data_IF_772118863607
#
_entry.id   IF_772118863607
#
_cell.length_a   1.000
_cell.length_b   1.000
_cell.length_c   1.000
_cell.angle_alpha   90.00
_cell.angle_beta   90.00
_cell.angle_gamma   90.00
#
_symmetry.space_group_name_H-M   'P 1'
#
loop_
_entity.id
_entity.type
_entity.pdbx_description
1 polymer ?
#
# COMPACT_ATOMS: atom_id res chain seq x y z
N UNK A 1 -22.98 -5.60 -6.17
CA UNK A 1 -22.54 -6.20 -4.54
C UNK A 1 -22.50 -4.51 -4.30
N UNK A 2 -22.50 -4.33 -2.85
CA UNK A 2 -22.88 -2.83 -2.32
C UNK A 2 -21.64 -2.45 -1.88
N UNK A 3 -20.77 -1.19 -2.83
CA UNK A 3 -19.77 -0.64 -2.75
C UNK A 3 -19.28 -0.57 -1.27
N UNK A 4 -19.87 -0.80 -0.23
CA UNK A 4 -19.06 -0.45 1.03
C UNK A 4 -18.43 -1.79 1.48
N UNK A 5 -18.82 -2.78 0.76
CA UNK A 5 -17.75 -3.82 0.78
C UNK A 5 -15.88 -3.86 0.12
N UNK A 6 -16.14 -2.78 -0.09
CA UNK A 6 -14.33 -2.06 -0.48
C UNK A 6 -13.93 -1.88 0.41
N UNK A 7 -14.35 -1.21 1.62
CA UNK A 7 -13.85 -1.09 2.90
C UNK A 7 -13.26 -2.36 3.78
N UNK A 8 -13.52 -3.35 3.61
CA UNK A 8 -13.85 -4.57 4.39
C UNK A 8 -12.00 -4.97 3.95
N UNK A 9 -11.70 -5.64 3.07
CA UNK A 9 -10.44 -6.02 2.70
C UNK A 9 -9.17 -5.10 3.23
N UNK A 10 -9.52 -3.97 3.07
CA UNK A 10 -8.60 -2.71 4.03
C UNK A 10 -8.61 -2.53 5.83
N UNK A 11 -9.78 -2.18 6.14
CA UNK A 11 -10.48 -2.09 7.58
C UNK A 11 -9.97 -3.62 8.37
N UNK A 12 -10.82 -4.26 7.66
CA UNK A 12 -10.58 -5.81 8.60
C UNK A 12 -9.01 -6.24 9.17
N UNK A 13 -8.25 -6.32 8.19
CA UNK A 13 -6.89 -6.37 8.97
C UNK A 13 -5.94 -5.01 9.49
N UNK A 14 -6.35 -4.15 9.38
CA UNK A 14 -5.93 -3.17 10.00
C UNK A 14 -6.71 -3.14 11.72
N UNK A 15 -7.91 -3.56 11.33
CA UNK A 15 -8.17 -3.70 12.96
C UNK A 15 -7.57 -5.15 13.34
N UNK A 16 -7.71 -5.89 12.67
CA UNK A 16 -7.17 -7.25 13.48
C UNK A 16 -5.70 -7.45 14.02
N UNK A 17 -4.80 -5.75 13.36
CA UNK A 17 -3.40 -6.00 13.53
C UNK A 17 -3.69 -4.97 14.66
N UNK A 18 -4.07 -3.86 14.71
CA UNK A 18 -4.19 -3.25 16.01
C UNK A 18 -4.92 -4.13 17.15
N UNK A 19 -5.65 -5.10 17.01
CA UNK A 19 -6.23 -6.07 18.05
C UNK A 19 -4.99 -6.53 18.81
N UNK A 20 -3.99 -7.24 17.33
CA UNK A 20 -2.79 -8.03 18.27
C UNK A 20 -1.91 -7.38 18.68
N UNK A 21 -1.53 -5.49 18.28
CA UNK A 21 -0.81 -5.26 19.17
C UNK A 21 -1.50 -4.44 20.43
N UNK A 22 -3.08 -4.31 20.85
CA UNK A 22 -3.05 -3.52 21.99
C UNK A 22 -3.54 -5.02 22.89
N UNK A 23 -4.20 -6.05 22.50
CA UNK A 23 -4.29 -7.47 23.35
C UNK A 23 -2.91 -8.07 23.54
N UNK A 24 -2.02 -7.78 23.10
CA UNK A 24 -0.76 -8.96 22.99
C UNK A 24 -1.14 -10.29 23.48
N UNK A 25 -1.99 -11.15 22.70
CA UNK A 25 -1.98 -12.34 23.41
C UNK A 25 -0.74 -13.35 23.41
N UNK A 26 -0.89 -13.71 24.69
CA UNK A 26 0.47 -14.29 25.05
C UNK A 26 0.24 -15.71 25.04
N UNK A 27 -0.46 -16.33 24.23
CA UNK A 27 -0.96 -17.88 23.01
C UNK A 27 -0.42 -17.37 22.42
N UNK A 28 0.58 -18.45 21.55
CA UNK A 28 1.09 -18.35 20.30
C UNK A 28 -0.37 -18.51 19.11
N UNK A 29 -1.30 -19.60 19.78
CA UNK A 29 -2.14 -20.34 19.34
C UNK A 29 -3.07 -19.53 19.12
N UNK A 30 -3.55 -18.82 19.71
CA UNK A 30 -4.64 -17.39 19.61
C UNK A 30 -4.37 -16.17 18.72
N UNK A 31 -2.76 -16.02 18.94
CA UNK A 31 -2.59 -15.10 17.74
C UNK A 31 -2.33 -15.39 16.41
N UNK A 32 -1.75 -16.49 16.31
CA UNK A 32 -1.73 -17.25 15.13
C UNK A 32 -3.53 -17.21 14.64
N UNK A 33 -4.54 -17.76 15.08
CA UNK A 33 -5.85 -18.08 14.57
C UNK A 33 -6.21 -16.76 14.15
N UNK A 34 -6.34 -15.25 15.16
CA UNK A 34 -6.33 -14.14 15.12
C UNK A 34 -6.38 -13.84 13.86
N UNK A 35 -4.49 -13.68 13.72
CA UNK A 35 -4.04 -13.53 12.33
C UNK A 35 -4.87 -14.15 10.87
N UNK A 36 -4.50 -15.10 11.13
CA UNK A 36 -5.25 -15.63 9.57
C UNK A 36 -6.69 -15.73 9.89
N UNK A 37 -7.25 -15.79 10.57
CA UNK A 37 -9.05 -15.44 10.31
C UNK A 37 -9.15 -14.02 9.68
N UNK A 38 -8.21 -12.92 10.48
CA UNK A 38 -8.67 -11.45 9.53
C UNK A 38 -8.04 -11.85 8.24
N UNK A 39 -6.87 -12.30 7.94
CA UNK A 39 -6.24 -12.59 6.89
C UNK A 39 -6.81 -13.51 5.50
N UNK A 40 -7.46 -14.42 6.10
CA UNK A 40 -7.92 -15.26 5.13
C UNK A 40 -9.70 -14.66 4.84
N UNK A 41 -10.48 -13.97 5.91
CA UNK A 41 -11.41 -13.11 6.07
C UNK A 41 -11.60 -12.04 4.87
N UNK A 42 -10.77 -11.35 4.93
CA UNK A 42 -10.24 -10.34 4.02
C UNK A 42 -9.98 -10.82 2.53
N UNK A 43 -9.09 -11.73 2.51
CA UNK A 43 -8.80 -12.52 1.15
C UNK A 43 -10.35 -13.17 0.45
N UNK A 44 -10.96 -13.37 1.30
CA UNK A 44 -12.35 -14.06 0.98
C UNK A 44 -13.04 -12.99 0.14
N UNK A 45 -13.22 -12.06 0.77
CA UNK A 45 -13.95 -11.20 0.79
C UNK A 45 -13.29 -10.45 -0.71
N UNK A 46 -12.34 -10.31 -1.10
CA UNK A 46 -11.37 -9.73 -2.27
C UNK A 46 -12.23 -10.47 -3.69
N UNK A 47 -11.87 -12.22 -3.14
CA UNK A 47 -11.86 -13.06 -4.09
C UNK A 47 -13.69 -12.87 -4.23
N UNK A 48 -14.70 -12.47 -3.64
CA UNK A 48 -16.50 -12.26 -3.67
C UNK A 48 -16.50 -11.03 -4.20
N UNK A 49 -15.54 -10.17 -4.41
CA UNK A 49 -15.47 -8.68 -4.98
C UNK A 49 -14.98 -8.89 -6.63
N UNK A 50 -13.87 -9.41 -6.66
CA UNK A 50 -13.63 -9.88 -8.29
C UNK A 50 -15.01 -10.95 -8.77
N UNK A 51 -15.25 -11.14 -8.47
CA UNK A 51 -16.64 -12.31 -8.43
C UNK A 51 -17.53 -11.80 -9.02
N UNK A 52 -17.85 -11.35 -8.15
CA UNK A 52 -19.33 -10.11 -8.09
C UNK A 52 -19.14 -8.41 -7.90
N UNK A 53 -18.26 -8.27 -8.83
CA UNK A 53 -18.08 -7.00 -8.81
C UNK A 53 -18.96 -5.49 -8.62
N UNK A 54 -18.49 -4.79 -7.74
CA UNK A 54 -19.64 -3.37 -7.61
C UNK A 54 -19.48 -2.62 -8.71
N UNK A 55 -20.61 -2.11 -9.39
CA UNK A 55 -20.87 -1.33 -10.34
C UNK A 55 -20.57 0.05 -10.76
N UNK A 56 -20.21 0.54 -9.18
CA UNK A 56 -19.93 2.14 -8.50
C UNK A 56 -18.93 1.81 -7.85
N UNK A 57 -17.74 2.84 -7.94
CA UNK A 57 -16.45 2.99 -6.80
C UNK A 57 -17.58 3.62 -5.83
N UNK A 58 -16.91 3.49 -4.41
CA UNK A 58 -17.45 3.88 -3.02
C UNK A 58 -16.66 5.19 -3.21
N UNK A 59 -17.34 6.54 -3.13
CA UNK A 59 -16.62 7.53 -2.37
C UNK A 59 -16.91 7.86 -1.38
N UNK A 60 -15.83 8.09 -0.37
CA UNK A 60 -15.57 8.06 1.39
C UNK A 60 -16.09 9.45 1.78
N UNK A 61 -15.18 10.58 0.71
CA UNK A 61 -15.14 11.43 1.07
C UNK A 61 -14.99 12.37 0.29
N UNK A 62 -15.93 13.98 -0.60
CA UNK A 62 -15.51 14.45 -1.44
C UNK A 62 -14.89 16.49 -1.09
N UNK A 63 -13.60 16.30 -1.82
CA UNK A 63 -12.75 17.43 -1.58
C UNK A 63 -12.84 19.18 -2.74
N UNK A 64 -13.99 19.40 -2.51
CA UNK A 64 -14.75 19.95 -3.70
C UNK A 64 -15.14 19.21 -4.86
N UNK A 65 -14.86 19.45 -6.38
CA UNK A 65 -14.95 18.87 -7.70
C UNK A 65 -14.48 17.96 -7.93
N UNK A 66 -13.30 17.96 -8.03
CA UNK A 66 -12.05 17.45 -8.60
C UNK A 66 -11.49 16.53 -7.74
N UNK A 67 -11.39 16.52 -6.39
CA UNK A 67 -10.93 15.95 -5.41
C UNK A 67 -11.24 14.77 -4.81
N UNK A 68 -11.24 13.69 -4.66
CA UNK A 68 -12.09 12.83 -3.92
C UNK A 68 -11.62 11.66 -2.91
N UNK A 69 -11.37 11.10 -1.92
CA UNK A 69 -10.96 9.66 -1.45
C UNK A 69 -12.21 8.57 -1.61
N UNK A 70 -11.78 7.83 -2.72
CA UNK A 70 -12.43 6.83 -3.29
C UNK A 70 -11.83 5.44 -3.41
N UNK A 71 -12.69 4.12 -3.36
CA UNK A 71 -12.45 3.16 -3.50
C UNK A 71 -12.86 2.30 -4.57
N UNK A 72 -12.12 1.45 -5.72
CA UNK A 72 -12.56 0.96 -6.68
C UNK A 72 -12.43 -0.63 -6.96
N UNK A 73 -12.78 -1.25 -7.94
CA UNK A 73 -12.33 -2.08 -8.53
C UNK A 73 -12.55 -2.33 -9.61
N UNK A 74 -11.24 -2.42 -10.55
CA UNK A 74 -11.16 -2.21 -12.21
C UNK A 74 -10.77 -3.94 -12.36
N UNK A 75 -9.88 -3.57 -13.72
CA UNK A 75 -9.61 -4.62 -13.92
C UNK A 75 -7.82 -5.33 -13.30
N UNK A 76 -7.15 -3.88 -13.65
CA UNK A 76 -5.76 -3.65 -12.99
C UNK A 76 -6.09 -4.22 -11.30
N UNK A 77 -6.75 -3.56 -10.54
CA UNK A 77 -6.78 -3.88 -9.05
C UNK A 77 -7.45 -4.88 -9.07
N UNK A 78 -8.08 -5.64 -9.30
CA UNK A 78 -9.02 -6.90 -9.61
C UNK A 78 -7.50 -7.96 -9.28
N UNK A 79 -6.18 -7.44 -10.62
CA UNK A 79 -5.44 -8.63 -10.20
C UNK A 79 -4.37 -8.52 -9.02
N UNK A 80 -4.15 -6.94 -8.55
CA UNK A 80 -3.68 -7.35 -7.44
C UNK A 80 -3.81 -7.23 -6.14
N UNK A 81 -5.29 -7.23 -6.36
CA UNK A 81 -6.18 -7.17 -5.35
C UNK A 81 -5.87 -8.85 -5.39
N UNK A 82 -6.08 -10.21 -5.69
CA UNK A 82 -5.88 -11.16 -6.52
C UNK A 82 -4.61 -11.76 -5.96
N UNK A 83 -3.52 -11.23 -6.08
CA UNK A 83 -1.90 -11.43 -6.15
C UNK A 83 -2.21 -11.60 -4.04
N UNK A 84 -2.44 -10.18 -3.66
CA UNK A 84 -2.35 -10.00 -2.18
C UNK A 84 -3.21 -11.06 -1.60
N UNK A 85 -4.11 -11.41 -2.04
CA UNK A 85 -5.51 -12.27 -1.32
C UNK A 85 -4.71 -13.82 -1.18
N UNK A 86 -3.65 -14.37 -2.29
CA UNK A 86 -3.06 -15.29 -2.54
C UNK A 86 -1.98 -15.27 -1.46
N UNK A 87 -1.19 -14.27 -2.11
CA UNK A 87 0.47 -14.39 -1.43
C UNK A 87 0.37 -13.99 0.11
N UNK A 88 -0.49 -13.38 0.35
CA UNK A 88 -0.31 -12.81 1.71
C UNK A 88 -0.24 -14.33 3.03
N UNK A 89 -2.00 -14.71 2.93
CA UNK A 89 -1.87 -15.72 3.80
C UNK A 89 -0.50 -17.00 3.71
N UNK A 90 -0.31 -17.49 2.37
CA UNK A 90 0.54 -17.85 2.17
C UNK A 90 2.41 -17.91 3.23
N UNK A 91 2.33 -16.33 3.23
CA UNK A 91 3.42 -15.85 3.42
C UNK A 91 3.38 -15.60 5.22
N UNK A 92 2.26 -15.60 5.96
CA UNK A 92 1.49 -15.53 7.27
C UNK A 92 1.94 -16.87 7.71
N UNK A 93 1.54 -17.92 6.71
CA UNK A 93 1.77 -19.42 7.50
C UNK A 93 3.46 -19.77 7.42
N UNK A 94 4.43 -19.24 6.33
CA UNK A 94 5.37 -19.19 6.66
C UNK A 94 6.07 -18.52 7.73
N UNK A 95 5.90 -17.58 7.90
CA UNK A 95 6.02 -16.27 9.22
C UNK A 95 5.52 -17.01 10.66
N UNK A 96 4.49 -17.66 10.73
CA UNK A 96 3.87 -18.21 12.38
C UNK A 96 5.37 -19.33 12.21
N UNK A 97 6.23 -20.32 11.59
CA UNK A 97 7.18 -21.37 12.19
C UNK A 97 7.94 -20.08 12.32
N UNK A 98 8.57 -19.11 11.07
CA UNK A 98 9.89 -18.13 11.03
C UNK A 98 10.26 -17.20 11.76
N UNK A 99 9.39 -16.93 12.67
CA UNK A 99 8.80 -16.28 13.58
C UNK A 99 8.99 -16.50 15.32
N UNK A 100 9.35 -17.98 15.11
CA UNK A 100 9.55 -18.58 16.56
C UNK A 100 10.69 -17.91 16.92
N UNK A 101 11.82 -17.96 15.66
CA UNK A 101 12.85 -17.94 16.50
C UNK A 101 13.81 -16.51 16.63
N UNK A 102 12.97 -15.69 15.95
CA UNK A 102 13.27 -13.91 15.68
C UNK A 102 12.79 -13.17 16.98
N UNK A 103 11.56 -13.55 17.72
CA UNK A 103 11.17 -13.17 18.83
C UNK A 103 10.01 -12.10 18.20
N UNK A 104 9.56 -11.18 19.54
CA UNK A 104 8.75 -10.06 19.39
C UNK A 104 7.83 -10.16 18.65
N UNK A 105 7.10 -11.33 18.43
CA UNK A 105 6.15 -12.00 17.45
C UNK A 105 4.90 -11.00 17.51
N UNK A 106 3.91 -10.91 18.90
CA UNK A 106 3.09 -9.49 18.73
C UNK A 106 3.46 -8.32 17.84
N UNK A 107 4.70 -7.92 18.08
CA UNK A 107 4.63 -6.71 17.08
C UNK A 107 4.77 -6.81 15.46
N UNK A 108 5.76 -7.89 14.89
CA UNK A 108 5.70 -7.86 13.64
C UNK A 108 4.12 -8.88 13.35
N UNK A 109 3.02 -9.31 14.04
CA UNK A 109 1.84 -9.93 13.53
C UNK A 109 1.04 -8.75 13.23
N UNK A 110 1.25 -8.14 13.88
CA UNK A 110 0.40 -6.82 14.42
C UNK A 110 0.94 -5.36 13.00
N UNK A 111 1.97 -5.53 13.39
CA UNK A 111 2.09 -4.40 11.55
C UNK A 111 2.02 -5.35 10.02
N UNK A 112 2.36 -6.61 9.90
CA UNK A 112 2.32 -7.42 8.98
C UNK A 112 0.84 -7.27 8.65
N UNK A 113 -0.35 -7.56 9.37
CA UNK A 113 -1.86 -7.07 9.38
C UNK A 113 -1.88 -6.14 9.16
N UNK A 114 -1.86 -4.87 9.59
CA UNK A 114 -2.21 -3.64 9.26
C UNK A 114 -1.44 -3.32 7.33
N UNK A 115 -0.44 -3.74 7.33
CA UNK A 115 0.49 -3.92 6.13
C UNK A 115 -0.60 -4.70 4.91
N UNK A 116 -1.37 -5.80 5.46
CA UNK A 116 -2.45 -5.72 4.24
C UNK A 116 -3.68 -4.95 4.11
N UNK A 117 -3.84 -4.59 4.87
CA UNK A 117 -4.57 -3.70 4.66
C UNK A 117 -4.67 -2.44 3.70
N UNK A 118 -3.45 -1.76 4.24
CA UNK A 118 -2.99 -0.80 3.55
C UNK A 118 -2.32 -1.13 1.98
N UNK A 119 -2.21 -2.42 2.06
CA UNK A 119 -1.57 -2.70 0.59
C UNK A 119 -3.14 -2.65 -0.45
N UNK A 120 -3.59 -3.69 0.07
CA UNK A 120 -5.46 -3.58 -0.17
C UNK A 120 -6.03 -2.19 -0.49
N UNK A 121 -5.62 -1.17 0.10
CA UNK A 121 -6.26 -0.15 0.01
C UNK A 121 -5.25 0.62 -0.55
N UNK A 122 -4.05 0.18 -1.26
CA UNK A 122 -3.30 0.91 -2.60
C UNK A 122 -4.29 0.37 -3.92
N UNK A 123 -4.26 -1.07 -3.50
CA UNK A 123 -4.79 -1.90 -5.23
C UNK A 123 -6.07 -1.44 -5.43
N UNK A 124 -7.05 -1.18 -4.12
CA UNK A 124 -8.59 -0.43 -5.03
C UNK A 124 -8.31 1.06 -4.29
N UNK A 125 -7.47 1.84 -4.82
CA UNK A 125 -8.14 3.08 -4.70
C UNK A 125 -8.49 3.15 -6.24
N UNK A 126 -9.55 4.69 -6.88
CA UNK A 126 -9.62 4.93 -7.57
C UNK A 126 -9.68 6.17 -7.94
N UNK A 127 -9.02 7.27 -6.83
CA UNK A 127 -8.54 8.20 -7.51
C UNK A 127 -7.02 8.36 -6.89
N UNK A 128 -6.28 9.24 -7.61
CA UNK A 128 -4.72 9.51 -7.53
C UNK A 128 -4.71 10.03 -5.96
N UNK A 129 -5.44 10.55 -5.47
CA UNK A 129 -4.93 11.04 -4.00
C UNK A 129 -5.52 9.92 -2.79
N UNK A 130 -6.61 9.03 -3.34
CA UNK A 130 -6.36 7.76 -2.28
C UNK A 130 -5.32 6.53 -2.73
N UNK A 131 -5.08 6.97 -3.65
CA UNK A 131 -3.50 6.35 -3.68
C UNK A 131 -2.39 6.94 -2.72
N UNK A 132 -1.94 7.63 -3.16
CA UNK A 132 -1.21 8.39 -2.47
C UNK A 132 -1.21 8.49 -0.96
N UNK A 133 -2.22 8.81 -0.75
CA UNK A 133 -2.63 8.49 0.96
C UNK A 133 -2.40 6.74 1.88
N UNK A 134 -2.96 5.85 0.67
CA UNK A 134 -2.61 4.20 0.94
C UNK A 134 -0.75 4.50 0.82
N UNK A 135 -0.13 5.25 -0.44
CA UNK A 135 1.24 5.02 -0.56
C UNK A 135 1.94 5.39 0.24
N UNK A 136 1.50 6.43 1.29
CA UNK A 136 2.43 6.83 2.56
C UNK A 136 2.20 6.01 3.34
N UNK A 137 0.55 5.79 3.97
CA UNK A 137 0.72 4.67 4.99
C UNK A 137 1.20 3.58 5.15
N UNK A 138 1.65 2.73 3.68
CA UNK A 138 2.50 1.89 3.29
C UNK A 138 4.07 2.23 3.83
N UNK A 139 4.67 3.24 3.73
CA UNK A 139 5.94 3.49 4.24
C UNK A 139 5.75 3.23 5.54
N UNK A 140 4.88 4.05 6.64
CA UNK A 140 4.32 3.63 7.76
C UNK A 140 4.64 2.34 8.36
N UNK A 141 3.38 1.93 7.84
CA UNK A 141 2.66 0.17 8.25
C UNK A 141 4.31 -0.21 8.11
N UNK A 142 5.27 -0.33 6.83
CA UNK A 142 6.12 -1.04 6.75
C UNK A 142 7.53 -0.95 7.50
N UNK A 143 7.68 0.48 7.80
CA UNK A 143 8.91 0.95 8.93
C UNK A 143 9.23 -0.07 9.90
N UNK A 144 8.22 -0.26 11.12
CA UNK A 144 8.90 -1.18 12.29
C UNK A 144 8.69 -2.20 11.77
N UNK A 145 8.13 -3.26 10.25
CA UNK A 145 8.74 -4.56 9.93
C UNK A 145 10.13 -4.31 9.69
N UNK A 146 10.38 -3.38 8.91
CA UNK A 146 12.35 -3.03 8.40
C UNK A 146 12.88 -3.04 9.56
N UNK A 147 12.51 -2.27 10.37
CA UNK A 147 13.43 -2.46 11.61
C UNK A 147 13.13 -3.21 12.67
N UNK A 148 12.93 -4.77 12.55
CA UNK A 148 12.25 -5.19 13.65
C UNK A 148 12.62 -5.90 14.49
N UNK A 149 14.33 -5.88 14.12
CA UNK A 149 15.50 -6.65 14.99
C UNK A 149 15.73 -5.35 15.74
N UNK A 150 15.95 -4.19 15.74
CA UNK A 150 16.18 -3.02 16.39
C UNK A 150 17.29 -2.64 16.72
N UNK A 151 18.57 -3.33 16.05
CA UNK A 151 19.72 -3.72 15.94
C UNK A 151 20.45 -1.95 14.78
N UNK A 152 21.57 -1.88 14.93
CA UNK A 152 22.22 -0.79 14.22
C UNK A 152 21.82 -0.96 13.20
N UNK A 153 22.01 -1.93 11.95
CA UNK A 153 21.65 -2.08 10.88
C UNK A 153 20.72 -2.14 10.65
N UNK A 154 19.70 -2.40 11.12
CA UNK A 154 18.13 -1.95 10.63
C UNK A 154 17.77 -1.02 11.60
N UNK A 155 17.88 -0.15 12.26
CA UNK A 155 17.48 1.15 12.16
C UNK A 155 18.36 2.10 11.27
N UNK A 156 19.69 1.84 10.90
CA UNK A 156 19.87 2.63 9.28
C UNK A 156 19.34 2.25 7.83
N UNK A 157 18.92 1.00 8.08
CA UNK A 157 17.90 0.90 6.58
C UNK A 157 16.87 1.08 6.92
N UNK A 158 15.78 1.36 7.78
CA UNK A 158 14.93 2.01 8.16
C UNK A 158 15.07 3.36 8.25
N UNK A 159 15.77 3.97 8.55
CA UNK A 159 15.97 5.45 8.11
C UNK A 159 16.22 5.85 6.89
N UNK A 160 17.28 5.05 5.87
CA UNK A 160 17.28 4.81 4.75
C UNK A 160 15.84 5.10 3.69
N UNK A 161 15.37 4.00 4.21
CA UNK A 161 14.00 3.47 3.48
C UNK A 161 13.11 4.83 3.60
N UNK A 162 12.85 5.15 5.02
CA UNK A 162 11.91 6.56 5.10
C UNK A 162 12.42 7.62 4.43
N UNK A 163 13.18 8.21 4.77
CA UNK A 163 14.01 8.73 3.83
C UNK A 163 14.03 9.16 2.47
N UNK A 164 13.99 8.03 1.67
CA UNK A 164 13.96 7.58 0.35
C UNK A 164 12.71 7.92 -0.10
N UNK A 165 11.53 7.07 0.96
CA UNK A 165 10.12 6.95 0.66
C UNK A 165 9.61 8.33 0.55
N UNK A 166 9.63 9.44 1.95
CA UNK A 166 9.21 10.61 1.83
C UNK A 166 10.17 11.62 0.71
N UNK A 167 11.23 11.72 0.15
CA UNK A 167 11.75 12.75 -1.13
C UNK A 167 10.61 12.01 -2.39
N UNK A 168 10.59 10.49 -2.82
CA UNK A 168 10.00 10.49 -3.63
C UNK A 168 7.99 10.71 -3.71
N UNK A 169 7.51 10.74 -2.27
CA UNK A 169 6.03 11.07 -1.77
C UNK A 169 6.38 12.66 -1.84
N UNK A 170 6.82 13.25 -1.37
CA UNK A 170 7.15 15.13 -1.97
C UNK A 170 7.08 15.41 -3.56
N UNK A 171 8.14 14.65 -4.22
CA UNK A 171 7.91 14.55 -5.89
C UNK A 171 6.52 14.43 -6.15
N UNK A 172 5.90 13.25 -6.18
CA UNK A 172 4.04 12.52 -6.55
C UNK A 172 3.27 13.54 -5.81
N UNK A 173 3.61 14.32 -4.28
CA UNK A 173 2.72 15.61 -4.16
C UNK A 173 2.50 16.43 -4.61
N UNK A 174 4.11 17.37 -5.62
CA UNK A 174 3.97 18.17 -6.25
C UNK A 174 3.68 17.95 -7.84
N UNK A 175 3.46 16.69 -8.39
CA UNK A 175 2.43 16.45 -9.08
C UNK A 175 0.99 16.63 -9.41
N UNK A 176 1.03 15.88 -8.23
CA UNK A 176 -0.72 15.67 -7.94
C UNK A 176 -1.26 17.02 -8.19
N UNK A 177 -0.38 17.89 -6.71
CA UNK A 177 -0.79 19.47 -6.91
C UNK A 177 -1.24 20.20 -8.51
N UNK A 178 0.01 19.82 -9.50
CA UNK A 178 -0.05 20.20 -10.89
C UNK A 178 -1.31 19.58 -11.67
N UNK A 179 -1.05 18.56 -11.51
CA UNK A 179 -2.29 17.59 -12.14
C UNK A 179 -3.82 17.89 -11.74
N UNK A 180 -4.47 18.33 -10.26
CA UNK A 180 -5.08 19.23 -9.83
C UNK A 180 -5.56 20.31 -10.51
N UNK A 181 -4.62 21.17 -10.76
CA UNK A 181 -4.81 22.67 -11.53
C UNK A 181 -5.18 22.06 -12.95
N UNK A 182 -4.10 21.99 -13.75
CA UNK A 182 -4.49 21.62 -15.36
C UNK A 182 -4.85 20.27 -15.62
N UNK A 183 -5.44 19.29 -14.91
CA UNK A 183 -6.29 18.10 -15.31
C UNK A 183 -7.95 18.28 -14.92
N UNK A 184 -8.20 17.37 -15.88
CA UNK A 184 -9.88 17.31 -15.75
C UNK A 184 -10.42 17.13 -13.76
N UNK A 185 -10.13 15.58 -14.06
CA UNK A 185 -9.82 14.83 -12.32
C UNK A 185 -9.33 14.43 -12.01
N UNK A 186 -8.93 13.88 -10.42
CA UNK A 186 -8.04 12.93 -10.06
C UNK A 186 -8.04 11.84 -10.13
N UNK A 187 -9.28 11.22 -10.59
CA UNK A 187 -10.08 9.38 -11.28
C UNK A 187 -8.91 8.95 -11.89
N UNK A 188 -8.98 8.04 -11.54
CA UNK A 188 -8.07 7.07 -12.78
C UNK A 188 -9.54 6.60 -13.57
N UNK A 189 -9.39 7.38 -15.48
CA UNK A 189 -10.20 7.23 -16.31
C UNK A 189 -9.94 6.50 -17.49
N UNK A 190 -10.17 6.05 -18.06
CA UNK A 190 -9.97 5.85 -19.11
C UNK A 190 -10.15 7.05 -20.23
N UNK A 191 -8.96 7.26 -21.32
CA UNK A 191 -8.48 8.30 -21.80
C UNK A 191 -7.33 9.22 -21.69
N UNK A 192 -7.36 8.87 -19.72
CA UNK A 192 -6.32 9.77 -18.97
C UNK A 192 -7.27 11.35 -18.50
N UNK A 193 -6.79 12.03 -17.56
CA UNK A 193 -6.77 13.39 -17.25
C UNK A 193 -6.85 14.56 -17.80
N UNK A 194 -5.80 14.80 -18.82
CA UNK A 194 -5.43 15.56 -19.45
C UNK A 194 -6.61 16.59 -20.68
N UNK A 195 -6.92 17.82 -20.65
CA UNK A 195 -7.44 18.40 -21.59
C UNK A 195 -6.56 18.27 -22.78
N UNK A 196 -7.83 18.44 -24.25
CA UNK A 196 -6.74 19.33 -24.84
C UNK A 196 -7.01 20.43 -25.31
N UNK A 197 -5.89 21.04 -25.95
CA UNK A 197 -5.99 22.29 -26.31
C UNK A 197 -5.16 23.05 -25.32
N UNK A 198 -4.32 22.49 -24.45
CA UNK A 198 -3.58 23.47 -23.55
C UNK A 198 -2.41 24.60 -24.15
N UNK A 199 -2.30 25.29 -23.43
CA UNK A 199 -1.54 25.98 -24.09
C UNK A 199 0.25 25.65 -23.68
N UNK A 200 1.35 26.55 -24.56
CA UNK A 200 2.56 25.64 -24.24
C UNK A 200 3.48 25.60 -23.31
N UNK A 201 2.87 26.60 -22.07
CA UNK A 201 3.04 26.75 -20.82
C UNK A 201 2.49 25.35 -20.32
N UNK A 202 1.13 25.32 -20.22
CA UNK A 202 0.58 24.26 -19.24
C UNK A 202 1.04 23.49 -19.78
N UNK A 203 1.76 22.84 -20.84
CA UNK A 203 2.43 21.44 -21.21
C UNK A 203 3.51 21.31 -20.44
N UNK A 204 4.37 22.25 -20.53
CA UNK A 204 5.51 22.52 -19.71
C UNK A 204 5.46 22.10 -18.93
N UNK A 205 4.97 22.64 -17.78
CA UNK A 205 4.12 22.06 -16.49
C UNK A 205 3.65 20.81 -16.17
N UNK A 206 2.89 20.36 -16.91
CA UNK A 206 3.05 18.94 -17.12
C UNK A 206 3.63 18.25 -16.94
N UNK A 207 4.46 18.72 -18.18
CA UNK A 207 5.37 17.35 -18.68
C UNK A 207 6.55 17.54 -16.99
N UNK A 208 7.05 18.57 -16.45
CA UNK A 208 7.46 18.73 -15.40
C UNK A 208 6.97 17.94 -14.21
N UNK A 209 5.74 17.97 -13.93
CA UNK A 209 4.78 16.87 -13.05
C UNK A 209 5.07 15.87 -13.30
N UNK A 210 4.73 15.12 -14.35
CA UNK A 210 5.38 13.75 -14.88
C UNK A 210 6.13 12.91 -14.95
N UNK A 211 7.73 14.35 -14.96
CA UNK A 211 8.79 13.90 -14.79
C UNK A 211 8.91 13.51 -13.12
N UNK A 212 8.64 14.34 -12.15
CA UNK A 212 8.58 14.36 -11.08
C UNK A 212 7.46 13.50 -10.03
N UNK A 213 6.54 12.71 -10.83
CA UNK A 213 5.35 11.87 -10.70
C UNK A 213 6.48 10.38 -11.02
N UNK A 214 6.70 10.48 -11.97
CA UNK A 214 7.69 8.99 -12.65
C UNK A 214 8.90 9.22 -11.93
N UNK A 215 9.77 10.09 -11.33
CA UNK A 215 10.66 9.43 -10.52
C UNK A 215 10.46 9.61 -8.89
N UNK A 216 9.06 9.67 -8.28
CA UNK A 216 9.15 9.79 -6.95
C UNK A 216 7.67 8.25 -7.03
N UNK A 217 7.53 8.20 -7.64
CA UNK A 217 6.78 6.21 -7.55
C UNK A 217 8.01 5.69 -7.58
N UNK A 218 8.90 5.94 -8.78
CA UNK A 218 10.25 5.54 -9.14
C UNK A 218 11.24 4.95 -7.89
N UNK A 219 10.74 5.64 -6.84
CA UNK A 219 11.61 5.23 -5.96
C UNK A 219 11.00 4.94 -4.94
N UNK A 220 9.69 4.06 -4.81
CA UNK A 220 9.41 2.75 -4.37
C UNK A 220 9.39 1.96 -5.03
N UNK A 221 9.30 2.09 -6.83
CA UNK A 221 9.38 0.88 -7.63
C UNK A 221 10.97 0.63 -7.27
N UNK A 222 11.92 0.76 -6.77
CA UNK A 222 13.18 1.12 -7.06
C UNK A 222 14.05 1.58 -7.98
N UNK A 223 13.68 2.05 -8.56
CA UNK A 223 14.42 2.56 -10.20
C UNK A 223 15.56 3.31 -9.95
N UNK A 224 16.52 3.12 -10.88
CA UNK A 224 17.70 3.37 -10.60
C UNK A 224 17.48 5.18 -10.59
N UNK A 225 18.65 6.08 -9.99
CA UNK A 225 18.81 5.76 -9.43
C UNK A 225 18.74 5.53 -7.64
N UNK A 226 17.76 5.60 -7.74
CA UNK A 226 16.85 5.52 -6.37
C UNK A 226 16.93 4.18 -5.58
N UNK A 227 17.65 3.05 -6.18
CA UNK A 227 17.28 1.58 -5.49
C UNK A 227 17.61 1.04 -4.61
N UNK A 228 18.37 2.22 -3.70
CA UNK A 228 19.69 1.80 -2.95
C UNK A 228 18.76 1.39 -1.50
N UNK A 229 17.35 2.27 -1.20
CA UNK A 229 17.23 1.33 -0.33
C UNK A 229 16.85 -0.24 0.06
N UNK A 230 16.29 -1.03 -1.19
CA UNK A 230 15.66 -1.97 -1.30
C UNK A 230 16.78 -3.02 -0.76
N UNK A 231 17.58 -3.36 -1.64
CA UNK A 231 18.73 -3.62 -0.49
C UNK A 231 18.95 -3.82 0.64
N UNK A 232 19.54 -2.24 1.55
CA UNK A 232 19.27 -1.92 2.49
C UNK A 232 17.82 -2.48 3.64
N UNK A 233 16.92 -2.52 2.84
CA UNK A 233 16.34 -2.91 3.74
C UNK A 233 15.79 -4.78 3.19
N UNK A 234 16.55 -4.86 3.03
CA UNK A 234 16.56 -7.04 3.07
C UNK A 234 17.33 -7.63 4.25
N UNK A 235 17.42 -6.25 5.03
CA UNK A 235 17.54 -6.76 6.72
C UNK A 235 16.83 -7.10 7.48
N UNK A 236 15.66 -6.88 7.03
CA UNK A 236 14.37 -7.09 7.71
C UNK A 236 14.31 -8.64 7.55
N UNK A 237 13.17 -9.26 8.78
CA UNK A 237 13.16 -10.56 8.44
C UNK A 237 12.80 -11.24 6.63
N UNK A 238 13.05 -12.39 6.73
CA UNK A 238 12.70 -12.92 5.35
C UNK A 238 11.47 -12.56 4.78
N UNK A 239 9.69 -13.33 5.98
CA UNK A 239 8.86 -12.96 4.85
C UNK A 239 8.40 -11.21 4.41
N UNK A 240 8.94 -10.37 5.34
CA UNK A 240 8.95 -9.15 5.16
C UNK A 240 9.70 -8.94 3.92
N UNK A 241 10.35 -9.38 3.76
CA UNK A 241 11.71 -8.95 2.76
C UNK A 241 10.85 -9.69 0.98
N UNK A 242 10.38 -10.90 1.36
CA UNK A 242 9.66 -11.30 0.23
C UNK A 242 8.58 -10.55 -0.18
N UNK A 243 7.73 -10.28 0.94
CA UNK A 243 6.39 -9.45 0.48
C UNK A 243 6.57 -8.04 0.08
N UNK A 244 7.94 -7.34 0.76
CA UNK A 244 8.21 -5.82 0.29
C UNK A 244 8.50 -6.28 -1.42
N UNK A 245 9.60 -7.23 -1.76
CA UNK A 245 9.63 -7.31 -3.14
C UNK A 245 8.80 -8.03 -4.19
N UNK A 246 7.46 -9.01 -3.49
CA UNK A 246 7.21 -9.13 -4.38
C UNK A 246 4.96 -8.64 -4.54
N UNK A 247 4.89 -8.11 -3.53
CA UNK A 247 3.58 -7.24 -3.56
C UNK A 247 3.60 -6.25 -3.23
N UNK A 248 4.37 -5.68 -1.79
CA UNK A 248 3.90 -5.01 -1.08
C UNK A 248 4.74 -3.52 -2.19
N UNK A 249 5.54 -3.10 -1.24
CA UNK A 249 6.45 -1.73 -1.62
C UNK A 249 6.76 -1.29 -2.79
N UNK A 250 7.26 -2.73 -3.76
CA UNK A 250 7.85 -2.48 -4.96
C UNK A 250 6.73 -2.26 -6.11
N UNK A 251 5.81 -3.14 -5.88
CA UNK A 251 4.79 -2.59 -6.44
C UNK A 251 3.75 -1.75 -6.76
N UNK A 252 3.35 -1.29 -5.33
CA UNK A 252 2.83 -0.16 -4.91
C UNK A 252 3.23 1.55 -5.24
N UNK A 253 4.31 1.38 -6.06
CA UNK A 253 5.66 2.41 -7.11
C UNK A 253 5.35 2.20 -8.68
#
# INVERSE_FOLDING_TARGET
MNPYYLLVPVLLPMVTGAAVLGLRPKERRKREILVMGGILAASAVIGALVLNRPGQPLVLYRFGSRMNISLGLDGLSGVFACLIAVLWPLTALYSFEYMKHEGKENKFFGYFSITYGVVAGVALSHSLITLYFFYELMTLATLPLVMHAMDTRAIYAGKKYLLLSMAGAAMVFVSIISLHEYGTTLDFTWGGVIPQGLSHEERRHLYGAFILAFFGFGVKAAVVPFHSWLPAASVAPTPVSALLHAVAVVKGG
#
